data_IF_952361244241
#
_entry.id   IF_952361244241
#
_cell.length_a   1.000
_cell.length_b   1.000
_cell.length_c   1.000
_cell.angle_alpha   90.00
_cell.angle_beta   90.00
_cell.angle_gamma   90.00
#
_symmetry.space_group_name_H-M   'P 1'
#
loop_
_entity.id
_entity.type
_entity.pdbx_description
1 polymer ?
#
# COMPACT_ATOMS: atom_id res chain seq x y z
N UNK A 1 -3.20 23.53 14.11
CA UNK A 1 -4.03 23.39 13.93
C UNK A 1 -4.07 21.92 15.24
N UNK A 2 -5.74 22.76 16.12
CA UNK A 2 -5.63 21.80 17.22
C UNK A 2 -5.98 20.16 17.41
N UNK A 3 -5.66 19.33 17.69
CA UNK A 3 -5.86 18.12 18.03
C UNK A 3 -7.41 17.32 18.31
N UNK A 4 -7.63 16.94 17.95
CA UNK A 4 -9.59 16.56 18.02
C UNK A 4 -9.21 16.16 19.73
N UNK A 5 -10.37 16.49 20.03
CA UNK A 5 -10.41 16.29 21.25
C UNK A 5 -10.46 14.64 21.69
N UNK A 6 -9.84 13.80 22.48
CA UNK A 6 -9.60 12.41 22.86
C UNK A 6 -11.00 11.01 22.52
N UNK A 7 -12.42 12.14 23.13
CA UNK A 7 -14.03 11.52 23.32
C UNK A 7 -13.97 10.87 21.76
N UNK A 8 -13.66 11.51 20.50
CA UNK A 8 -14.28 11.83 18.92
C UNK A 8 -13.77 10.86 18.32
N UNK A 9 -12.40 9.56 18.46
CA UNK A 9 -12.19 9.24 17.91
C UNK A 9 -11.39 8.24 18.81
N UNK A 10 -10.78 6.90 18.39
CA UNK A 10 -9.59 5.88 18.95
C UNK A 10 -8.10 6.97 18.56
N UNK A 11 -8.31 7.17 17.29
CA UNK A 11 -7.30 8.30 16.91
C UNK A 11 -6.96 9.35 17.43
N UNK A 12 -8.18 10.15 18.44
CA UNK A 12 -7.92 11.56 18.61
C UNK A 12 -7.66 10.79 20.46
N UNK A 13 -8.32 9.78 20.89
CA UNK A 13 -7.62 9.29 22.10
C UNK A 13 -6.01 8.90 22.02
N UNK A 14 -5.65 7.66 21.08
CA UNK A 14 -4.05 7.10 20.89
C UNK A 14 -3.56 8.62 21.00
N UNK A 15 -4.14 9.98 19.83
CA UNK A 15 -2.99 11.00 20.01
C UNK A 15 -2.68 11.47 21.33
N UNK A 16 -3.84 11.83 22.20
CA UNK A 16 -3.62 12.42 23.12
C UNK A 16 -3.14 11.87 24.41
N UNK A 17 -2.91 10.08 24.71
CA UNK A 17 -2.21 9.69 25.32
C UNK A 17 -0.86 9.70 25.08
N UNK A 18 -0.59 9.64 23.40
CA UNK A 18 1.10 9.25 23.06
C UNK A 18 1.56 10.57 23.26
N UNK A 19 0.80 12.09 23.14
CA UNK A 19 1.67 13.42 23.68
C UNK A 19 2.01 13.38 25.20
N UNK A 20 0.64 13.44 25.66
CA UNK A 20 0.71 13.35 27.29
C UNK A 20 1.65 11.79 27.84
N UNK A 21 2.02 11.28 27.34
CA UNK A 21 3.18 10.62 28.15
C UNK A 21 4.42 10.91 27.45
N UNK A 22 4.76 10.89 26.29
CA UNK A 22 5.99 12.22 25.76
C UNK A 22 5.98 12.96 26.60
N UNK A 23 5.01 14.04 26.37
CA UNK A 23 5.01 15.58 27.94
C UNK A 23 5.79 14.77 28.90
N UNK A 24 4.91 13.71 29.88
CA UNK A 24 5.38 13.10 31.24
C UNK A 24 6.89 12.84 30.88
N UNK A 25 7.61 12.15 30.35
CA UNK A 25 8.44 11.95 30.17
C UNK A 25 9.71 13.40 29.62
N UNK A 26 9.27 14.54 29.34
CA UNK A 26 9.98 15.42 29.02
C UNK A 26 10.37 15.53 27.82
N UNK A 27 10.46 15.03 26.89
CA UNK A 27 10.55 14.18 25.59
C UNK A 27 9.85 15.79 24.33
N UNK A 28 10.85 16.27 23.44
CA UNK A 28 10.52 16.58 22.38
C UNK A 28 9.71 15.56 21.10
N UNK A 29 8.93 16.11 19.90
CA UNK A 29 8.96 14.96 18.97
C UNK A 29 9.92 14.36 18.39
N UNK A 30 10.98 15.34 18.16
CA UNK A 30 12.46 14.77 17.17
C UNK A 30 12.42 13.63 18.60
N UNK A 31 13.20 13.73 19.56
CA UNK A 31 13.66 13.12 20.31
C UNK A 31 12.93 12.09 21.34
N UNK A 32 11.47 11.71 21.22
CA UNK A 32 10.64 10.35 20.99
C UNK A 32 10.80 9.81 19.53
N UNK A 33 10.71 10.75 18.36
CA UNK A 33 10.93 9.61 17.43
C UNK A 33 12.57 9.23 17.10
N UNK A 34 12.89 9.47 17.67
CA UNK A 34 14.82 8.66 17.41
C UNK A 34 14.89 7.55 18.35
N UNK A 35 13.51 7.54 19.21
CA UNK A 35 13.81 6.64 20.15
C UNK A 35 12.52 5.33 20.23
N UNK A 36 11.86 5.66 19.09
CA UNK A 36 11.11 4.71 18.12
C UNK A 36 11.27 4.08 16.58
N UNK A 37 12.64 5.04 16.39
CA UNK A 37 12.91 4.87 14.84
C UNK A 37 11.93 5.77 14.22
N UNK A 38 11.03 6.94 14.05
CA UNK A 38 10.80 7.16 13.45
C UNK A 38 10.95 8.62 13.23
N UNK A 39 10.94 9.72 12.45
CA UNK A 39 11.10 11.38 12.24
C UNK A 39 10.28 11.89 13.30
N UNK A 40 10.46 13.54 13.88
CA UNK A 40 9.86 13.91 14.51
C UNK A 40 8.59 14.67 13.42
N UNK A 41 8.74 14.76 12.88
CA UNK A 41 7.61 15.20 11.84
C UNK A 41 6.45 13.64 12.10
N UNK A 42 6.79 12.70 11.84
CA UNK A 42 5.75 11.27 11.66
C UNK A 42 5.31 12.09 13.17
N UNK A 43 6.06 11.54 14.35
CA UNK A 43 5.53 12.04 15.30
C UNK A 43 4.52 13.14 15.51
N UNK A 44 4.73 14.51 15.15
CA UNK A 44 3.61 15.27 15.37
C UNK A 44 2.66 14.81 14.45
N UNK A 45 2.68 14.21 12.85
CA UNK A 45 1.30 14.00 12.28
C UNK A 45 0.55 12.54 13.35
N UNK A 46 1.28 11.85 13.91
CA UNK A 46 0.19 10.96 14.97
C UNK A 46 -0.54 11.94 16.26
N UNK A 47 0.40 12.99 16.49
CA UNK A 47 -0.34 13.77 17.90
C UNK A 47 -1.46 14.48 16.95
N UNK A 48 -1.22 14.77 15.60
CA UNK A 48 -2.36 16.00 14.90
C UNK A 48 -3.67 15.05 14.05
N UNK A 49 -3.48 13.92 15.21
CA UNK A 49 -4.35 13.03 13.59
C UNK A 49 -4.21 12.96 12.36
N UNK A 50 -3.11 13.78 11.57
CA UNK A 50 -2.81 13.33 10.55
C UNK A 50 -2.03 12.39 9.76
N UNK A 51 -1.35 11.30 10.33
CA UNK A 51 -0.49 10.39 9.77
C UNK A 51 -1.36 9.25 11.76
N UNK A 52 -1.66 8.15 10.86
CA UNK A 52 -1.82 6.79 11.42
C UNK A 52 -0.45 6.37 12.21
N UNK A 53 -0.57 5.57 13.56
CA UNK A 53 0.58 4.66 13.58
C UNK A 53 0.63 3.38 13.38
N UNK A 54 1.77 2.72 12.34
CA UNK A 54 1.95 1.43 12.72
C UNK A 54 2.00 0.40 14.09
N UNK A 55 1.44 -0.57 13.66
CA UNK A 55 1.34 -1.42 14.64
C UNK A 55 2.74 -1.75 15.55
N UNK A 56 4.12 -1.68 14.36
CA UNK A 56 5.46 -1.61 14.96
C UNK A 56 5.87 -0.18 16.11
N UNK A 57 5.41 0.88 15.67
CA UNK A 57 5.18 2.05 16.15
C UNK A 57 4.90 1.68 17.89
N UNK A 58 3.56 1.24 18.06
CA UNK A 58 2.49 1.35 19.12
C UNK A 58 3.60 -0.01 19.72
N UNK A 59 4.17 -0.74 19.56
CA UNK A 59 4.86 -1.40 19.97
C UNK A 59 6.17 -1.22 20.66
N UNK A 60 6.96 -0.29 20.17
CA UNK A 60 7.84 0.30 20.37
C UNK A 60 7.54 1.71 21.72
N UNK A 61 6.52 2.07 21.60
CA UNK A 61 5.33 2.83 22.11
C UNK A 61 5.38 2.68 23.46
N UNK A 62 4.97 1.25 23.84
CA UNK A 62 4.71 0.65 25.07
C UNK A 62 5.73 0.14 25.61
N UNK A 63 7.17 -0.40 25.07
CA UNK A 63 8.46 -0.98 25.53
C UNK A 63 8.97 0.61 25.65
N UNK A 64 9.18 2.00 25.31
CA UNK A 64 9.74 3.21 25.43
C UNK A 64 9.54 3.66 26.94
N UNK A 65 7.99 3.50 26.64
CA UNK A 65 6.87 4.16 27.72
C UNK A 65 6.85 3.34 29.02
N UNK A 66 7.21 1.72 28.89
CA UNK A 66 7.09 1.08 30.13
C UNK A 66 5.67 0.65 30.34
N UNK A 67 4.84 0.30 29.23
CA UNK A 67 3.72 0.00 29.37
C UNK A 67 2.94 -1.20 28.68
N UNK A 68 1.85 -2.00 29.38
CA UNK A 68 1.78 -3.15 29.15
C UNK A 68 0.38 -3.03 28.27
N UNK A 69 1.33 -3.23 26.80
CA UNK A 69 0.16 -3.43 25.48
C UNK A 69 -0.39 -2.30 25.69
N UNK A 70 -0.57 -1.01 26.05
CA UNK A 70 -1.14 0.07 26.13
C UNK A 70 -1.69 0.29 24.51
N UNK A 71 -0.42 0.98 23.71
CA UNK A 71 -1.07 1.51 22.79
C UNK A 71 -1.31 0.21 21.65
N UNK A 72 -0.48 -0.95 21.83
CA UNK A 72 -0.87 -2.10 20.67
C UNK A 72 -2.01 -2.43 20.56
N UNK A 73 -2.87 -2.24 22.34
CA UNK A 73 -4.00 -2.78 22.16
C UNK A 73 -5.47 -1.83 21.38
N UNK A 74 -4.61 -0.37 21.61
CA UNK A 74 -5.47 0.25 20.79
C UNK A 74 -5.87 0.49 19.37
N UNK A 75 -4.53 -0.19 18.50
CA UNK A 75 -4.16 -0.35 17.39
C UNK A 75 -5.29 -1.50 16.82
N UNK A 76 -5.65 -1.89 16.86
CA UNK A 76 -7.07 -2.37 16.22
C UNK A 76 -8.52 -1.46 15.91
N UNK A 77 -8.72 -1.07 16.84
CA UNK A 77 -9.22 0.41 16.98
C UNK A 77 -9.31 1.34 15.98
N UNK A 78 -7.99 2.14 16.22
CA UNK A 78 -7.22 3.40 15.13
C UNK A 78 -7.21 2.53 13.64
N UNK A 79 -6.83 1.64 13.61
CA UNK A 79 -7.57 0.95 12.07
C UNK A 79 -8.75 0.45 11.44
N UNK A 80 -9.98 0.07 12.63
CA UNK A 80 -11.05 0.12 12.41
C UNK A 80 -11.63 1.60 11.83
N UNK A 81 -11.50 2.26 12.26
CA UNK A 81 -11.97 3.45 12.20
C UNK A 81 -11.28 4.28 10.86
N UNK A 82 -10.22 3.58 10.39
CA UNK A 82 -10.09 3.99 8.81
C UNK A 82 -10.90 3.45 7.35
N UNK A 83 -11.16 2.24 8.26
CA UNK A 83 -13.00 2.14 7.00
C UNK A 83 -11.96 1.03 6.17
N UNK A 84 -10.84 0.95 6.28
CA UNK A 84 -10.32 0.30 5.58
C UNK A 84 -9.91 -1.52 5.58
N UNK A 85 -9.89 -2.50 4.55
CA UNK A 85 -9.67 -3.87 4.68
C UNK A 85 -8.68 -4.41 6.18
N UNK A 86 -9.43 -5.44 6.44
CA UNK A 86 -8.39 -5.78 7.55
C UNK A 86 -7.39 -6.92 6.92
N UNK A 87 -6.16 -6.59 7.47
CA UNK A 87 -4.77 -6.89 6.83
C UNK A 87 -4.27 -5.91 5.61
N UNK A 88 -4.94 -4.65 5.67
CA UNK A 88 -4.89 -3.86 3.87
C UNK A 88 -3.70 -2.52 5.31
N UNK A 89 -4.07 -2.32 6.40
CA UNK A 89 -3.54 -1.55 6.88
C UNK A 89 -1.72 -1.84 7.03
N UNK A 90 -1.83 -3.21 7.29
CA UNK A 90 0.03 -3.54 7.93
C UNK A 90 0.52 -3.61 6.48
N UNK A 91 -0.29 -3.94 5.53
CA UNK A 91 0.35 -4.17 3.91
C UNK A 91 0.96 -2.67 3.68
N UNK A 92 0.00 -1.81 4.53
CA UNK A 92 0.55 -0.48 3.74
C UNK A 92 1.50 0.23 4.36
N UNK A 93 1.68 -0.03 5.66
CA UNK A 93 2.95 0.27 6.29
C UNK A 93 4.22 -0.69 5.78
N UNK A 94 4.33 -1.88 5.65
CA UNK A 94 5.05 -2.52 4.91
C UNK A 94 5.32 -2.13 3.72
N UNK A 95 4.45 -2.19 2.60
CA UNK A 95 5.02 -1.24 1.68
C UNK A 95 5.72 0.15 1.47
N UNK A 96 4.73 1.15 2.47
CA UNK A 96 5.65 2.48 3.09
C UNK A 96 6.98 2.25 3.22
N UNK A 97 7.60 1.16 3.82
CA UNK A 97 9.07 0.52 4.35
C UNK A 97 9.93 0.51 3.34
N UNK A 98 9.13 -0.76 1.95
CA UNK A 98 9.68 -1.03 0.92
C UNK A 98 10.92 -0.45 0.20
N UNK A 99 11.44 -1.35 -0.21
CA UNK A 99 12.97 -0.90 -1.07
C UNK A 99 12.64 -1.43 -2.70
N UNK A 100 12.00 -2.57 -2.13
CA UNK A 100 11.81 -3.63 -3.76
C UNK A 100 10.42 -4.17 -3.72
N UNK A 101 9.99 -4.20 -4.73
CA UNK A 101 8.55 -4.82 -5.01
C UNK A 101 8.34 -5.43 -6.05
N UNK A 102 7.84 -6.51 -5.80
CA UNK A 102 7.51 -7.16 -6.55
C UNK A 102 5.98 -7.85 -6.64
N UNK A 103 4.93 -7.17 -7.71
CA UNK A 103 3.83 -7.11 -7.85
C UNK A 103 3.30 -7.96 -8.92
N UNK A 104 2.36 -9.18 -9.20
CA UNK A 104 1.22 -9.87 -9.87
C UNK A 104 0.13 -9.49 -9.91
N UNK A 105 -0.19 -8.90 -10.71
CA UNK A 105 -1.91 -8.68 -10.89
C UNK A 105 -2.87 -9.21 -12.08
N UNK A 106 -3.80 -9.82 -11.48
CA UNK A 106 -4.26 -10.70 -12.55
C UNK A 106 -5.74 -10.31 -12.46
N UNK A 107 -6.66 -8.94 -11.96
CA UNK A 107 -7.79 -8.45 -12.12
C UNK A 107 -7.99 -7.21 -12.47
N UNK A 108 -6.99 -6.08 -11.57
CA UNK A 108 -6.75 -4.74 -11.60
C UNK A 108 -5.51 -4.18 -11.57
N UNK A 109 -5.45 -3.10 -12.40
CA UNK A 109 -4.49 -2.51 -12.28
C UNK A 109 -4.24 -2.30 -10.92
N UNK A 110 -2.88 -2.56 -10.34
CA UNK A 110 -2.16 -2.23 -8.89
C UNK A 110 -2.64 -0.82 -8.14
N UNK A 111 -2.94 -0.79 -7.23
CA UNK A 111 -3.55 0.28 -6.47
C UNK A 111 -2.42 1.55 -6.41
N UNK A 112 -1.16 1.18 -6.12
CA UNK A 112 0.14 2.35 -6.81
C UNK A 112 0.54 2.81 -7.59
N UNK A 113 -0.08 2.45 -8.88
CA UNK A 113 -0.19 2.62 -10.40
C UNK A 113 -1.34 3.65 -11.01
N UNK A 114 -2.70 3.33 -10.36
CA UNK A 114 -3.86 3.82 -10.48
C UNK A 114 -3.63 5.74 -10.70
N UNK A 115 -4.62 6.03 -11.29
CA UNK A 115 -5.41 7.06 -11.44
C UNK A 115 -6.18 7.40 -10.71
N UNK A 116 -6.58 8.52 -10.00
CA UNK A 116 -7.86 8.75 -9.16
C UNK A 116 -9.35 8.46 -9.78
N UNK A 117 -9.22 8.66 -11.03
CA UNK A 117 -10.54 8.10 -11.28
C UNK A 117 -10.89 6.50 -12.07
N UNK A 118 -9.73 5.99 -12.18
CA UNK A 118 -9.59 4.47 -11.59
C UNK A 118 -9.94 3.57 -10.41
N UNK A 119 -9.09 4.28 -9.38
CA UNK A 119 -8.96 3.82 -8.21
C UNK A 119 -10.49 4.20 -8.21
N UNK A 120 -11.01 5.31 -7.73
CA UNK A 120 -12.56 5.07 -7.43
C UNK A 120 -13.78 4.26 -8.25
N UNK A 121 -13.66 4.39 -9.63
CA UNK A 121 -14.23 3.39 -10.35
C UNK A 121 -13.77 1.75 -9.57
N UNK A 122 -13.27 1.39 -9.53
CA UNK A 122 -12.37 0.02 -8.63
C UNK A 122 -12.96 -0.10 -7.23
N UNK A 123 -12.54 1.00 -6.31
CA UNK A 123 -13.29 1.17 -5.15
C UNK A 123 -14.93 1.50 -4.86
N UNK A 124 -15.48 1.61 -5.85
CA UNK A 124 -17.13 2.00 -5.81
C UNK A 124 -18.00 0.79 -5.43
N UNK A 125 -17.57 0.12 -5.51
CA UNK A 125 -18.18 -1.07 -5.65
C UNK A 125 -19.27 -1.36 -3.98
N UNK A 126 -20.47 -1.27 -3.34
CA UNK A 126 -20.87 -1.73 -2.01
C UNK A 126 -20.32 -0.56 -1.08
N UNK A 127 -19.58 0.82 -1.27
CA UNK A 127 -19.22 1.62 -0.44
C UNK A 127 -20.20 3.22 -0.70
N UNK A 128 -20.32 3.17 0.26
CA UNK A 128 -20.89 4.79 1.10
C UNK A 128 -20.13 6.09 0.43
N UNK A 129 -20.85 7.26 -0.14
CA UNK A 129 -19.85 7.91 -0.85
C UNK A 129 -18.74 8.77 -0.04
N UNK A 130 -18.91 9.03 0.89
CA UNK A 130 -18.03 9.37 2.16
C UNK A 130 -16.73 9.06 2.06
N UNK A 131 -17.32 7.37 2.85
CA UNK A 131 -16.38 6.20 3.13
C UNK A 131 -15.80 6.17 1.63
N UNK A 132 -15.82 5.94 0.23
CA UNK A 132 -15.41 6.13 -1.15
C UNK A 132 -14.36 7.17 -1.23
N UNK A 133 -14.61 8.37 -1.11
CA UNK A 133 -13.59 9.63 -1.40
C UNK A 133 -12.37 9.06 -0.25
N UNK A 134 -12.37 8.92 1.08
CA UNK A 134 -11.62 8.23 2.17
C UNK A 134 -10.59 7.53 1.30
N UNK A 135 -11.26 6.59 0.69
CA UNK A 135 -10.81 5.19 0.66
C UNK A 135 -10.03 5.46 -0.87
N UNK A 136 -10.25 6.47 -1.98
CA UNK A 136 -9.54 7.07 -3.03
C UNK A 136 -8.52 8.25 -2.57
N UNK A 137 -8.87 9.00 -1.40
CA UNK A 137 -7.63 9.76 -1.16
C UNK A 137 -6.10 9.18 -0.22
N UNK A 138 -6.64 8.22 1.18
CA UNK A 138 -6.06 7.09 1.14
C UNK A 138 -4.94 6.15 -0.04
N UNK A 139 -5.57 5.88 -1.42
CA UNK A 139 -4.77 5.22 -1.90
C UNK A 139 -3.81 6.30 -2.99
N UNK A 140 -4.29 7.15 -3.49
CA UNK A 140 -3.65 8.49 -3.84
C UNK A 140 -2.25 8.68 -2.73
N UNK A 141 -2.68 9.01 -1.77
CA UNK A 141 -1.26 9.32 -0.58
C UNK A 141 -0.64 8.07 -0.66
N UNK A 142 -0.71 7.02 -0.64
CA UNK A 142 -0.41 5.68 -1.06
C UNK A 142 1.31 5.96 -1.71
N UNK A 143 0.67 6.37 -3.46
CA UNK A 143 1.29 6.49 -4.13
C UNK A 143 2.55 7.14 -4.24
N UNK A 144 2.68 8.28 -3.19
CA UNK A 144 3.55 8.89 -3.33
C UNK A 144 5.11 8.66 -2.58
N UNK A 145 5.35 7.20 -2.27
CA UNK A 145 6.11 6.10 -2.01
C UNK A 145 7.05 6.15 -3.58
N UNK A 146 6.50 5.91 -4.40
CA UNK A 146 6.78 6.61 -5.81
C UNK A 146 7.71 7.02 -6.31
N UNK A 147 7.46 8.75 -5.62
CA UNK A 147 8.17 10.09 -5.55
C UNK A 147 9.60 10.30 -4.27
N UNK A 148 9.16 9.55 -3.54
CA UNK A 148 10.40 10.06 -2.41
C UNK A 148 11.33 9.68 -3.20
N UNK A 149 12.28 10.87 -2.01
CA UNK A 149 13.99 10.72 -2.39
C UNK A 149 14.62 9.30 -3.05
N UNK A 150 14.38 8.23 -2.37
CA UNK A 150 14.89 7.05 -2.37
C UNK A 150 13.41 6.41 -3.22
N UNK A 151 13.01 6.16 -3.87
CA UNK A 151 11.71 5.25 -4.09
C UNK A 151 11.81 3.83 -4.09
N UNK A 152 11.13 2.61 -4.15
CA UNK A 152 11.16 1.48 -4.18
C UNK A 152 11.66 1.30 -6.06
N UNK A 153 12.34 0.11 -5.54
CA UNK A 153 12.50 -0.56 -7.45
C UNK A 153 10.86 -0.91 -7.41
N UNK A 154 10.11 -1.32 -8.25
CA UNK A 154 9.01 -1.58 -8.93
C UNK A 154 9.15 -2.63 -9.80
N UNK A 155 8.53 -3.99 -9.57
CA UNK A 155 8.41 -4.77 -11.03
C UNK A 155 7.27 -5.76 -10.67
N UNK A 156 6.38 -5.09 -12.05
CA UNK A 156 4.71 -5.25 -12.01
C UNK A 156 4.49 -5.98 -13.41
N UNK A 157 4.10 -7.49 -12.61
CA UNK A 157 3.52 -8.24 -13.66
C UNK A 157 2.23 -8.39 -13.60
N UNK A 158 1.49 -7.19 -14.93
CA UNK A 158 0.02 -7.29 -15.34
C UNK A 158 -0.55 -8.36 -16.54
N UNK A 159 -1.58 -9.29 -15.89
CA UNK A 159 -2.03 -10.03 -16.37
C UNK A 159 -2.27 -9.47 -17.46
N UNK A 160 -2.67 -9.61 -19.47
CA UNK A 160 -3.00 -8.90 -20.34
C UNK A 160 -4.48 -8.41 -19.85
N UNK A 161 -5.48 -9.42 -19.43
CA UNK A 161 -6.76 -9.08 -19.00
C UNK A 161 -7.21 -7.79 -18.23
N UNK A 162 -5.91 -7.54 -17.69
CA UNK A 162 -6.09 -6.11 -17.04
C UNK A 162 -6.35 -4.64 -17.83
N UNK A 163 -5.69 -5.06 -18.73
CA UNK A 163 -5.59 -3.95 -19.81
C UNK A 163 -7.04 -3.75 -20.93
N UNK A 164 -8.06 -4.87 -20.63
CA UNK A 164 -9.39 -4.74 -21.55
C UNK A 164 -10.29 -4.37 -20.22
N UNK A 165 -10.48 -4.85 -19.36
CA UNK A 165 -11.27 -4.12 -18.10
C UNK A 165 -11.31 -2.87 -17.80
N UNK A 166 -12.87 -2.62 -18.24
CA UNK A 166 -12.95 -1.15 -18.58
C UNK A 166 -13.26 -0.04 -17.14
N UNK A 167 -13.24 -0.59 -15.90
CA UNK A 167 -13.18 -0.13 -14.72
C UNK A 167 -13.33 1.71 -15.26
N UNK A 168 -14.60 1.84 -14.38
CA UNK A 168 -14.87 3.38 -15.00
C UNK A 168 -15.38 3.81 -16.68
N UNK A 169 -15.33 3.09 -17.74
CA UNK A 169 -15.78 2.99 -18.72
C UNK A 169 -14.42 3.84 -19.35
N UNK A 170 -14.90 3.99 -21.27
CA UNK A 170 -13.79 3.84 -21.81
C UNK A 170 -12.51 5.36 -21.42
N UNK A 171 -13.24 6.08 -21.11
CA UNK A 171 -12.21 7.24 -21.18
C UNK A 171 -11.09 7.35 -20.12
N UNK A 172 -11.86 6.36 -18.80
CA UNK A 172 -11.36 6.27 -17.68
C UNK A 172 -10.19 5.34 -17.44
N UNK A 173 -10.23 3.98 -18.61
CA UNK A 173 -9.90 3.36 -18.91
C UNK A 173 -8.50 3.77 -19.69
N UNK A 174 -8.51 4.78 -21.23
CA UNK A 174 -8.06 5.70 -21.36
C UNK A 174 -6.83 5.94 -20.87
N UNK A 175 -7.10 7.00 -19.46
CA UNK A 175 -6.49 8.16 -18.42
C UNK A 175 -5.16 7.03 -18.12
N UNK A 176 -5.91 5.57 -17.59
CA UNK A 176 -5.30 4.82 -16.87
C UNK A 176 -4.24 3.96 -18.05
N UNK A 177 -4.34 3.99 -18.92
CA UNK A 177 -3.58 3.53 -19.85
C UNK A 177 -2.19 3.83 -20.21
N UNK A 178 -2.92 5.23 -20.50
CA UNK A 178 -1.88 6.81 -20.78
C UNK A 178 -0.61 7.03 -19.29
N UNK A 179 -1.71 6.61 -18.48
CA UNK A 179 -0.59 6.62 -17.12
C UNK A 179 0.55 5.66 -17.01
N UNK A 180 -0.15 4.63 -17.02
CA UNK A 180 1.05 3.40 -17.00
C UNK A 180 2.07 3.47 -18.10
N UNK A 181 2.16 3.90 -19.26
CA UNK A 181 3.15 3.91 -20.11
C UNK A 181 4.00 5.22 -19.53
N UNK A 182 3.58 6.60 -19.05
CA UNK A 182 4.03 7.85 -18.01
C UNK A 182 5.09 6.86 -17.02
N UNK A 183 4.28 5.98 -16.58
CA UNK A 183 4.91 5.71 -15.15
C UNK A 183 5.97 4.55 -15.46
N UNK A 184 6.24 3.91 -16.72
CA UNK A 184 7.08 2.49 -17.26
C UNK A 184 8.41 3.16 -17.80
N UNK A 185 8.10 5.32 -18.19
CA UNK A 185 9.46 5.76 -18.31
C UNK A 185 10.10 6.06 -17.10
N UNK A 186 9.94 5.65 -15.82
CA UNK A 186 10.48 5.74 -14.77
C UNK A 186 11.63 5.12 -14.29
N UNK A 187 13.09 5.46 -13.85
CA UNK A 187 13.75 4.25 -13.91
C UNK A 187 13.89 3.34 -12.90
N UNK A 188 12.81 3.47 -12.19
CA UNK A 188 12.83 2.62 -10.58
C UNK A 188 11.32 1.48 -10.67
N UNK A 189 10.64 1.82 -11.93
CA UNK A 189 9.37 1.10 -12.45
C UNK A 189 9.37 0.24 -13.65
N UNK A 190 9.54 -1.31 -13.05
CA UNK A 190 9.26 -1.99 -14.89
C UNK A 190 8.19 -2.72 -14.46
N UNK A 191 7.18 -2.44 -15.70
CA UNK A 191 5.90 -3.13 -16.18
C UNK A 191 6.45 -3.84 -17.11
N UNK A 192 5.60 -5.23 -16.73
CA UNK A 192 5.47 -6.61 -17.60
C UNK A 192 4.43 -6.65 -17.68
N UNK A 193 3.86 -6.98 -19.35
CA UNK A 193 2.34 -7.63 -19.07
C UNK A 193 2.69 -9.11 -19.50
N UNK A 194 2.26 -9.89 -19.14
CA UNK A 194 1.70 -11.13 -19.07
C UNK A 194 0.98 -11.70 -20.76
N UNK A 195 1.08 -12.38 -20.98
CA UNK A 195 0.06 -12.57 -22.51
C UNK A 195 -1.01 -13.55 -21.63
N UNK A 196 -2.21 -13.82 -22.46
CA UNK A 196 -3.20 -14.51 -22.03
C UNK A 196 -2.67 -15.88 -22.50
N UNK A 197 -1.79 -16.43 -23.38
CA UNK A 197 -1.42 -17.26 -24.02
C UNK A 197 -0.23 -18.37 -22.94
N UNK A 198 0.25 -17.49 -22.02
CA UNK A 198 1.36 -17.75 -21.02
C UNK A 198 0.92 -19.09 -20.38
N UNK A 199 0.04 -19.68 -20.68
CA UNK A 199 -0.26 -21.10 -20.04
C UNK A 199 -0.02 -21.12 -18.58
N UNK A 200 -0.21 -20.10 -17.60
CA UNK A 200 -0.23 -19.81 -16.31
C UNK A 200 -1.50 -19.34 -15.66
N UNK A 201 -1.48 -19.75 -14.82
CA UNK A 201 -2.57 -19.79 -14.09
C UNK A 201 -2.88 -19.38 -12.27
N UNK A 202 -1.94 -17.95 -11.38
CA UNK A 202 -1.56 -17.75 -10.28
C UNK A 202 -3.23 -17.99 -9.98
N UNK A 203 -3.70 -18.42 -8.25
CA UNK A 203 -4.64 -18.59 -7.63
C UNK A 203 -5.00 -16.92 -7.28
N UNK A 204 -4.44 -15.75 -7.65
CA UNK A 204 -4.51 -14.47 -7.73
C UNK A 204 -3.21 -13.53 -7.62
N UNK A 205 -3.89 -12.49 -7.10
CA UNK A 205 -2.87 -11.28 -6.65
C UNK A 205 -2.30 -11.54 -5.64
N UNK A 206 -1.00 -11.03 -6.09
CA UNK A 206 0.14 -10.82 -4.64
C UNK A 206 0.82 -9.55 -4.86
N UNK A 207 1.56 -9.48 -3.86
CA UNK A 207 2.80 -8.74 -3.40
C UNK A 207 3.53 -9.12 -2.56
N UNK A 208 5.01 -8.88 -2.86
CA UNK A 208 6.37 -9.31 -2.15
C UNK A 208 6.80 -8.03 -1.91
N UNK A 209 7.61 -7.75 -0.34
CA UNK A 209 7.57 -6.23 -0.30
C UNK A 209 9.43 -7.07 0.05
N UNK A 210 10.32 -5.93 -0.34
CA UNK A 210 11.49 -6.04 0.40
C UNK A 210 12.23 -5.11 1.10
N UNK A 211 12.38 -5.27 2.07
CA UNK A 211 13.24 -4.29 2.83
C UNK A 211 14.41 -4.09 3.56
N UNK A 212 15.40 -3.35 3.46
CA UNK A 212 16.68 -3.40 3.96
C UNK A 212 17.04 -3.39 5.41
N UNK A 213 17.52 -4.70 6.19
CA UNK A 213 17.54 -5.42 7.19
C UNK A 213 16.24 -5.16 7.86
N UNK A 214 15.24 -6.04 7.31
CA UNK A 214 14.15 -6.21 8.07
C UNK A 214 13.73 -7.60 7.15
N UNK A 215 12.77 -8.57 7.34
CA UNK A 215 12.54 -10.03 6.47
C UNK A 215 11.55 -9.44 5.49
N UNK A 216 11.40 -10.34 4.49
CA UNK A 216 10.61 -10.05 3.58
C UNK A 216 8.92 -10.43 3.78
N UNK A 217 8.02 -9.85 3.00
CA UNK A 217 7.14 -9.71 3.59
C UNK A 217 5.94 -9.75 2.32
N UNK A 218 4.95 -10.80 2.70
CA UNK A 218 3.91 -10.93 1.25
C UNK A 218 2.83 -10.04 1.48
N UNK A 219 1.78 -9.82 0.00
CA UNK A 219 0.26 -9.58 0.14
C UNK A 219 -0.21 -10.43 -0.58
N UNK A 220 -1.59 -11.15 0.11
CA UNK A 220 -2.28 -11.77 -1.27
C UNK A 220 -3.87 -11.35 -0.48
N UNK A 221 -4.57 -10.92 -1.77
CA UNK A 221 -5.45 -10.05 -2.30
C UNK A 221 -6.55 -11.48 -1.77
N UNK A 222 -7.75 -11.38 -1.26
CA UNK A 222 -8.78 -12.10 -0.87
C UNK A 222 -9.81 -11.73 -1.26
N UNK A 223 -10.92 -12.56 -1.85
CA UNK A 223 -12.50 -12.29 -2.19
C UNK A 223 -12.80 -11.15 -0.93
N UNK A 224 -14.15 -10.06 -1.73
CA UNK A 224 -14.54 -9.32 -1.00
C UNK A 224 -13.82 -8.17 -0.53
N UNK A 225 -12.37 -7.86 -1.19
CA UNK A 225 -11.72 -6.84 -0.85
C UNK A 225 -10.82 -6.77 0.36
N UNK A 226 -10.87 -7.96 0.88
CA UNK A 226 -9.73 -8.22 2.19
C UNK A 226 -8.42 -8.55 1.57
N UNK A 227 -7.42 -8.49 2.08
CA UNK A 227 -6.62 -9.53 2.01
C UNK A 227 -5.32 -9.97 3.21
N UNK A 228 -4.38 -10.50 3.25
CA UNK A 228 -3.31 -11.06 4.40
C UNK A 228 -2.09 -10.85 3.93
N UNK A 229 -1.84 -10.15 5.51
CA UNK A 229 -0.03 -10.19 4.97
C UNK A 229 0.36 -11.01 5.61
N UNK A 230 1.69 -11.70 4.50
CA UNK A 230 2.32 -13.18 5.15
C UNK A 230 3.75 -12.92 5.38
N UNK A 231 4.06 -13.11 6.43
CA UNK A 231 5.49 -13.10 7.46
C UNK A 231 5.75 -14.65 7.40
N UNK A 232 5.35 -15.52 6.86
CA UNK A 232 6.24 -16.85 6.81
C UNK A 232 7.04 -16.81 5.41
N UNK A 233 8.33 -17.26 6.11
CA UNK A 233 9.38 -17.10 5.16
C UNK A 233 9.34 -18.27 4.18
N UNK A 234 9.05 -19.17 4.42
CA UNK A 234 8.65 -20.44 3.67
C UNK A 234 7.68 -20.12 2.42
N UNK A 235 6.89 -19.97 2.62
CA UNK A 235 5.21 -19.57 1.95
C UNK A 235 5.80 -18.19 0.71
N UNK A 236 6.65 -17.47 1.57
CA UNK A 236 7.19 -16.19 0.95
C UNK A 236 8.31 -16.61 -0.42
N UNK A 237 9.23 -17.48 0.00
CA UNK A 237 10.16 -18.03 -0.59
C UNK A 237 9.53 -19.00 -2.32
N UNK A 238 8.26 -19.19 -2.28
CA UNK A 238 7.27 -19.98 -2.73
C UNK A 238 6.61 -19.06 -3.74
N UNK A 239 5.42 -17.88 -3.54
CA UNK A 239 5.78 -16.66 -4.10
C UNK A 239 7.02 -15.99 -4.88
N UNK A 240 8.25 -15.87 -4.32
CA UNK A 240 9.29 -15.98 -5.20
C UNK A 240 9.28 -16.04 -6.17
N UNK A 241 9.42 -17.81 -6.23
CA UNK A 241 9.46 -18.58 -7.35
C UNK A 241 8.49 -18.39 -7.97
N UNK A 242 7.45 -18.73 -7.77
CA UNK A 242 5.94 -18.25 -9.09
C UNK A 242 6.08 -16.96 -9.23
N UNK A 243 6.44 -16.00 -8.76
CA UNK A 243 6.59 -14.59 -9.40
C UNK A 243 7.79 -14.89 -10.51
N UNK A 244 8.79 -15.41 -10.38
CA UNK A 244 9.72 -16.15 -11.32
C UNK A 244 9.56 -16.51 -12.55
N UNK A 245 8.84 -17.92 -11.80
CA UNK A 245 7.71 -18.38 -13.62
C UNK A 245 7.07 -17.90 -14.30
N UNK A 246 5.96 -17.03 -13.63
CA UNK A 246 5.31 -15.50 -14.59
C UNK A 246 6.60 -15.04 -15.05
N UNK A 247 7.20 -14.10 -14.20
CA UNK A 247 8.08 -13.61 -15.45
C UNK A 247 8.76 -14.02 -16.60
N UNK A 248 9.07 -15.10 -15.81
CA UNK A 248 9.98 -15.95 -17.44
C UNK A 248 8.75 -15.88 -18.89
N UNK A 249 7.67 -15.85 -18.12
CA UNK A 249 6.24 -15.88 -19.17
C UNK A 249 6.05 -14.02 -19.87
N UNK A 250 6.06 -13.12 -18.99
CA UNK A 250 6.05 -12.17 -19.61
C UNK A 250 6.78 -11.43 -20.43
N UNK A 251 5.90 -10.54 -20.88
CA UNK A 251 6.56 -9.64 -22.57
C UNK A 251 7.89 -8.92 -21.56
N UNK A 252 8.94 -8.60 -22.42
CA UNK A 252 9.85 -7.39 -21.54
C UNK A 252 9.39 -6.55 -22.00
N UNK A 253 9.99 -5.14 -22.05
CA UNK A 253 9.75 -3.80 -21.28
C UNK A 253 9.36 -3.32 -22.62
N UNK A 254 9.65 -3.21 -23.56
CA UNK A 254 9.45 -2.54 -24.83
C UNK A 254 8.27 -3.30 -25.33
N UNK A 255 8.06 -4.20 -25.44
CA UNK A 255 6.88 -5.43 -25.88
C UNK A 255 5.98 -4.77 -25.44
N UNK A 256 5.91 -5.00 -23.55
CA UNK A 256 4.91 -4.63 -22.68
C UNK A 256 4.44 -3.35 -23.23
N UNK A 257 5.03 -2.00 -23.01
CA UNK A 257 4.59 -1.12 -23.57
C UNK A 257 3.94 -1.07 -25.11
N UNK A 258 3.96 -1.59 -26.16
CA UNK A 258 3.67 -1.81 -27.18
C UNK A 258 2.23 -2.53 -27.22
N UNK A 259 1.92 -3.48 -26.17
CA UNK A 259 0.92 -4.19 -25.66
C UNK A 259 -0.13 -3.49 -25.04
N UNK A 260 0.35 -2.16 -24.16
CA UNK A 260 -0.51 -1.31 -23.50
C UNK A 260 -0.85 -0.11 -24.41
N UNK A 261 0.14 0.02 -25.66
CA UNK A 261 -0.46 1.12 -26.55
C UNK A 261 -1.42 0.60 -27.42
N UNK A 262 -1.31 -0.93 -28.00
CA UNK A 262 -2.51 -1.51 -28.45
C UNK A 262 -3.42 -1.77 -27.81
N UNK A 263 -3.88 -1.93 -26.36
CA UNK A 263 -5.02 -2.01 -25.34
C UNK A 263 -5.61 -0.45 -25.89
N UNK A 264 -4.51 0.58 -26.03
CA UNK A 264 -5.17 1.70 -25.81
C UNK A 264 -6.15 2.13 -27.22
N UNK A 265 -5.47 2.04 -28.40
CA UNK A 265 -5.80 1.63 -29.53
C UNK A 265 -7.26 1.00 -29.71
N UNK A 266 -7.82 -0.16 -29.24
CA UNK A 266 -8.64 -0.94 -29.11
C UNK A 266 -9.74 -0.38 -28.34
N UNK A 267 -9.36 0.46 -27.32
CA UNK A 267 -10.72 1.50 -26.57
C UNK A 267 -11.32 2.11 -27.40
#
# INVERSE_FOLDING_TARGET
MQPPHPSESARAFFAFHLKRHREGKGWSQPALGAKIHISGSMVSGIELCTRRPTLKVCQKLDEVFGLSQFFEALYPRVVEETGLPAGFPEFADAEAAAGMMKLYESFVITGIFQTEDYARAVLRAGQQPDKLERLVAARMERQEILRREVPPVVTALLDASVLRRRFGGREVMRAELEHLLTLAEWPHIHIHVVPEDAELCPEGSFTILSSMGEPDAAYAEMAGGRGRLIDDDGYIAELGVLFELIRSKALNAEDSQAAIRKALEEL
#
